data_IF_109117623776
#
_entry.id   IF_109117623776
#
_cell.length_a   1.000
_cell.length_b   1.000
_cell.length_c   1.000
_cell.angle_alpha   90.00
_cell.angle_beta   90.00
_cell.angle_gamma   90.00
#
_symmetry.space_group_name_H-M   'P 1'
#
loop_
_entity.id
_entity.type
_entity.pdbx_description
1 polymer ?
#
# COMPACT_ATOMS: atom_id res chain seq x y z
N UNK A 1 2.31 -39.18 10.43
CA UNK A 1 1.72 -38.98 9.56
C UNK A 1 0.89 -37.37 9.88
N UNK A 2 1.60 -36.33 8.95
CA UNK A 2 1.67 -34.90 9.65
C UNK A 2 0.28 -34.32 10.21
N UNK A 3 0.81 -33.30 10.79
CA UNK A 3 0.51 -32.09 11.53
C UNK A 3 -0.33 -31.22 10.14
N UNK A 4 -1.95 -31.65 10.54
CA UNK A 4 -1.98 -30.06 10.09
C UNK A 4 -2.08 -29.23 10.65
N UNK A 5 -1.35 -28.25 10.13
CA UNK A 5 -1.39 -26.44 11.53
C UNK A 5 -1.86 -26.02 10.71
N UNK A 6 -3.51 -25.65 11.43
CA UNK A 6 -4.33 -24.76 10.79
C UNK A 6 -3.91 -23.63 11.02
N UNK A 7 -3.10 -22.61 10.04
CA UNK A 7 -3.35 -21.18 10.19
C UNK A 7 -4.28 -20.37 10.31
N UNK A 8 -4.39 -20.12 11.70
CA UNK A 8 -5.35 -19.15 12.24
C UNK A 8 -5.26 -17.70 11.51
N UNK A 9 -5.60 -17.27 10.75
CA UNK A 9 -6.05 -16.28 10.29
C UNK A 9 -6.86 -15.65 11.05
N UNK A 10 -6.10 -14.21 11.43
CA UNK A 10 -6.77 -13.28 12.82
C UNK A 10 -8.05 -13.74 13.65
N UNK A 11 -7.31 -13.53 15.16
CA UNK A 11 -8.33 -13.57 15.60
C UNK A 11 -8.52 -12.11 15.88
N UNK A 12 -9.87 -11.26 15.30
CA UNK A 12 -10.49 -9.99 15.21
C UNK A 12 -10.48 -9.84 17.10
N UNK A 13 -9.71 -9.11 17.77
CA UNK A 13 -9.47 -8.38 18.81
C UNK A 13 -10.16 -7.17 18.63
N UNK A 14 -11.21 -6.93 19.46
CA UNK A 14 -12.16 -6.15 19.79
C UNK A 14 -11.98 -5.68 21.07
N UNK A 15 -10.52 -4.03 20.71
CA UNK A 15 -10.31 -3.46 21.77
C UNK A 15 -11.21 -2.45 22.56
N UNK A 16 -11.61 -2.71 23.85
CA UNK A 16 -13.17 -1.60 24.35
C UNK A 16 -12.70 -0.01 24.26
N UNK A 17 -11.18 0.37 24.65
CA UNK A 17 -10.86 0.94 24.58
C UNK A 17 -9.41 1.15 24.44
N UNK A 18 -8.84 2.92 23.93
CA UNK A 18 -7.08 2.77 23.41
C UNK A 18 -6.12 2.27 24.63
N UNK A 19 -6.51 2.31 25.94
CA UNK A 19 -5.61 1.45 26.67
C UNK A 19 -5.40 -0.05 26.67
N UNK A 20 -6.22 -0.51 26.21
CA UNK A 20 -6.56 -2.68 25.92
C UNK A 20 -6.17 -2.41 24.60
N UNK A 21 -6.37 -2.29 23.76
CA UNK A 21 -5.48 -1.78 22.13
C UNK A 21 -3.65 -1.27 22.26
N UNK A 22 -3.16 -0.68 23.39
CA UNK A 22 -1.95 -0.41 23.44
C UNK A 22 -1.26 -1.24 24.40
N UNK A 23 -1.93 -1.91 25.09
CA UNK A 23 -1.32 -2.68 26.37
C UNK A 23 -1.14 -4.54 25.27
N UNK A 24 -1.91 -4.38 24.34
CA UNK A 24 -2.25 -6.18 23.32
C UNK A 24 -1.19 -5.87 22.20
N UNK A 25 -0.89 -4.15 22.06
CA UNK A 25 0.27 -4.05 20.83
C UNK A 25 1.93 -4.13 21.86
N UNK A 26 1.74 -3.86 23.20
CA UNK A 26 3.31 -3.86 23.95
C UNK A 26 3.52 -5.58 24.44
N UNK A 27 2.13 -6.60 24.47
CA UNK A 27 2.49 -7.65 24.50
C UNK A 27 3.27 -8.49 23.20
N UNK A 28 2.72 -8.04 22.52
CA UNK A 28 3.11 -8.25 21.32
C UNK A 28 4.16 -8.19 20.40
N UNK A 29 4.76 -7.15 20.99
CA UNK A 29 5.90 -6.71 20.17
C UNK A 29 7.52 -7.54 21.14
N UNK A 30 6.72 -8.41 22.25
CA UNK A 30 7.73 -9.51 23.09
C UNK A 30 7.78 -10.93 21.58
N UNK A 31 6.69 -10.99 21.00
CA UNK A 31 6.61 -12.14 20.66
C UNK A 31 6.63 -12.32 19.14
N UNK A 32 7.62 -11.61 18.61
CA UNK A 32 7.64 -11.70 16.93
C UNK A 32 6.47 -11.35 16.41
N UNK A 33 5.79 -10.78 17.25
CA UNK A 33 4.31 -10.68 16.32
C UNK A 33 4.42 -9.23 15.50
N UNK A 34 3.73 -9.53 14.39
CA UNK A 34 2.93 -8.51 13.62
C UNK A 34 2.49 -7.92 13.28
N UNK A 35 2.66 -6.50 14.01
CA UNK A 35 0.90 -5.31 14.39
C UNK A 35 0.68 -4.75 12.78
N UNK A 36 -0.07 -4.59 12.32
CA UNK A 36 -0.35 -4.11 11.30
C UNK A 36 -2.10 -3.11 11.44
N UNK A 37 -1.24 -2.09 11.49
CA UNK A 37 -2.29 -0.62 12.12
C UNK A 37 -3.09 -0.24 11.05
N UNK A 38 -4.59 0.10 11.07
CA UNK A 38 -5.19 1.13 9.81
C UNK A 38 -4.23 2.29 9.75
N UNK A 39 -3.63 2.66 10.27
CA UNK A 39 -2.96 4.35 9.90
C UNK A 39 -1.57 4.50 10.14
N UNK A 40 -0.59 5.11 9.31
CA UNK A 40 0.70 5.24 9.39
C UNK A 40 1.17 5.78 10.92
N UNK A 41 -0.47 7.18 11.53
CA UNK A 41 0.00 7.61 12.55
C UNK A 41 0.04 7.00 13.68
N UNK A 42 -1.02 5.61 13.68
CA UNK A 42 -1.10 4.90 15.03
C UNK A 42 0.04 3.89 15.27
N UNK A 43 0.22 3.84 14.04
CA UNK A 43 1.94 2.90 14.15
C UNK A 43 3.16 3.35 14.68
N UNK A 44 3.45 4.91 14.08
CA UNK A 44 4.29 5.58 14.83
C UNK A 44 3.79 6.00 16.09
N UNK A 45 2.75 6.57 16.41
CA UNK A 45 2.32 6.55 18.35
C UNK A 45 2.53 5.20 19.11
N UNK A 46 2.41 4.22 18.19
CA UNK A 46 2.63 2.42 19.38
C UNK A 46 4.14 2.73 19.30
N UNK A 47 4.96 2.46 18.42
CA UNK A 47 6.34 2.66 18.64
C UNK A 47 6.92 3.62 19.53
N UNK A 48 6.44 4.81 19.01
CA UNK A 48 7.47 6.01 20.29
C UNK A 48 6.68 5.18 21.75
N UNK A 49 5.41 4.97 22.69
CA UNK A 49 5.20 4.72 23.60
C UNK A 49 6.22 3.32 23.77
N UNK A 50 6.46 2.55 22.74
CA UNK A 50 7.01 1.33 22.95
C UNK A 50 8.33 1.95 23.45
N UNK A 51 9.37 2.76 22.67
CA UNK A 51 10.13 3.04 22.95
C UNK A 51 10.72 3.52 24.03
N UNK A 52 9.38 4.72 24.85
CA UNK A 52 9.35 5.39 26.02
C UNK A 52 9.51 4.23 27.17
N UNK A 53 9.13 3.47 27.15
CA UNK A 53 8.97 2.65 27.88
C UNK A 53 10.31 1.48 28.55
N UNK A 54 10.43 1.01 26.90
CA UNK A 54 12.43 0.56 27.20
C UNK A 54 13.35 1.42 27.44
N UNK A 55 13.17 2.86 27.54
CA UNK A 55 13.98 3.74 27.85
C UNK A 55 13.78 3.87 29.70
N UNK A 56 12.40 3.62 29.93
CA UNK A 56 12.44 3.51 31.44
C UNK A 56 12.81 2.20 31.85
N UNK A 57 12.31 1.38 31.35
CA UNK A 57 13.12 0.15 31.81
C UNK A 57 14.46 -0.21 31.91
N UNK A 58 15.19 0.73 31.16
CA UNK A 58 16.79 0.99 31.20
C UNK A 58 17.30 -0.58 30.45
N UNK A 59 16.10 -1.33 29.75
CA UNK A 59 16.40 -1.82 28.63
C UNK A 59 17.04 -1.52 27.11
N UNK A 60 17.79 -2.53 26.55
CA UNK A 60 18.44 -2.12 25.49
C UNK A 60 17.11 -1.41 24.55
N UNK A 61 17.22 -0.34 24.28
CA UNK A 61 16.03 0.20 22.89
C UNK A 61 16.37 -0.20 21.51
N UNK A 62 17.23 -1.10 21.84
CA UNK A 62 17.96 -1.65 19.98
C UNK A 62 16.93 -2.62 19.17
N UNK A 63 15.89 -3.38 19.70
CA UNK A 63 14.78 -4.49 18.97
C UNK A 63 13.69 -3.69 18.76
N UNK A 64 13.87 -2.73 17.70
CA UNK A 64 12.15 -2.30 16.68
C UNK A 64 11.47 -3.01 16.75
N UNK A 65 10.06 -3.07 17.71
CA UNK A 65 8.92 -4.32 17.36
C UNK A 65 8.30 -4.17 16.12
N UNK A 66 7.85 -5.31 15.11
CA UNK A 66 7.72 -4.92 13.96
C UNK A 66 6.33 -4.37 13.93
N UNK A 67 6.01 -3.19 13.92
CA UNK A 67 4.71 -2.42 14.16
C UNK A 67 4.15 -1.30 12.85
N UNK A 68 3.68 -1.99 12.08
CA UNK A 68 3.44 -0.69 10.75
C UNK A 68 2.31 -0.68 10.49
N UNK A 69 1.43 0.17 9.66
CA UNK A 69 0.55 0.78 9.17
C UNK A 69 0.79 -0.53 7.99
N UNK A 70 -0.70 -1.04 7.63
CA UNK A 70 -1.01 -1.82 6.62
C UNK A 70 -0.07 -1.63 4.78
N UNK A 71 0.09 -0.03 5.09
CA UNK A 71 0.79 0.29 3.40
C UNK A 71 2.09 0.34 3.74
N UNK A 72 2.75 0.78 4.92
CA UNK A 72 3.84 0.87 5.55
C UNK A 72 4.86 -0.86 5.28
N UNK A 73 4.32 -1.46 5.94
CA UNK A 73 4.66 -3.11 5.49
C UNK A 73 4.69 -3.62 4.34
N UNK A 74 3.75 -3.51 3.07
CA UNK A 74 3.57 -3.46 2.00
C UNK A 74 4.50 -3.00 1.33
N UNK A 75 5.42 -1.74 1.45
CA UNK A 75 5.95 -1.19 1.05
C UNK A 75 7.48 -1.79 1.14
N UNK A 76 7.42 -2.04 2.96
CA UNK A 76 8.81 -2.73 3.04
C UNK A 76 9.12 -3.93 2.53
N UNK A 77 7.73 -4.84 2.55
CA UNK A 77 8.35 -6.10 2.41
C UNK A 77 8.38 -6.44 0.70
N UNK A 78 7.94 -5.04 0.01
CA UNK A 78 8.69 -5.32 -1.43
C UNK A 78 9.26 -4.61 -1.81
N UNK A 79 9.93 -4.13 -0.91
CA UNK A 79 11.27 -3.28 -0.92
C UNK A 79 12.54 -4.96 -0.94
N UNK A 80 12.11 -5.41 0.12
CA UNK A 80 13.16 -6.65 0.54
C UNK A 80 13.23 -7.76 -0.65
N UNK A 81 12.12 -7.86 -2.06
CA UNK A 81 12.24 -8.21 -2.84
C UNK A 81 13.18 -7.49 -3.92
N UNK A 82 14.01 -6.66 -3.61
CA UNK A 82 14.30 -6.01 -4.93
C UNK A 82 13.73 -6.48 -6.17
N UNK A 83 12.64 -5.35 -6.27
CA UNK A 83 11.52 -5.46 -7.45
C UNK A 83 12.59 -4.61 -8.43
N UNK A 84 12.27 -4.87 -10.01
CA UNK A 84 12.77 -3.86 -10.86
C UNK A 84 12.24 -2.61 -10.77
N UNK A 85 10.64 -2.27 -10.43
CA UNK A 85 10.15 -1.43 -10.71
C UNK A 85 9.97 -0.65 -8.95
N UNK A 86 10.16 0.91 -8.29
CA UNK A 86 9.99 1.40 -7.07
C UNK A 86 8.19 2.22 -7.36
N UNK A 87 7.84 2.01 -6.37
CA UNK A 87 6.14 2.71 -6.27
C UNK A 87 6.14 3.49 -6.72
N UNK A 88 5.10 4.01 -6.92
CA UNK A 88 5.12 5.12 -7.37
C UNK A 88 4.76 6.04 -6.57
N UNK A 89 5.45 7.41 -6.91
CA UNK A 89 5.38 8.58 -5.91
C UNK A 89 3.95 9.80 -6.53
N UNK A 90 3.75 10.09 -5.62
CA UNK A 90 2.52 11.48 -5.97
C UNK A 90 3.01 12.07 -7.11
N UNK A 91 4.07 12.89 -6.38
CA UNK A 91 4.81 13.62 -7.54
C UNK A 91 5.16 13.09 -9.09
N UNK A 92 5.38 11.55 -8.89
CA UNK A 92 6.09 11.07 -10.10
C UNK A 92 4.36 10.79 -10.83
N UNK A 93 3.82 10.51 -10.26
CA UNK A 93 2.20 10.16 -10.52
C UNK A 93 1.29 11.11 -11.42
N UNK A 94 1.89 12.78 -10.72
CA UNK A 94 1.49 14.01 -11.39
C UNK A 94 1.87 14.34 -12.61
N UNK A 95 3.57 14.50 -12.72
CA UNK A 95 4.38 14.18 -13.91
C UNK A 95 3.98 13.06 -14.81
N UNK A 96 3.22 12.10 -14.63
CA UNK A 96 3.00 11.35 -15.95
C UNK A 96 1.95 10.83 -16.44
N UNK A 97 0.98 11.70 -15.34
CA UNK A 97 -0.64 12.39 -15.88
C UNK A 97 -0.48 13.37 -16.75
N UNK A 98 0.33 14.40 -16.50
CA UNK A 98 0.63 15.45 -17.08
C UNK A 98 1.27 15.54 -18.04
N UNK A 99 2.21 14.12 -18.26
CA UNK A 99 2.58 13.66 -20.16
C UNK A 99 1.92 13.30 -20.52
N UNK A 100 1.16 11.82 -20.19
CA UNK A 100 -0.49 11.35 -20.78
C UNK A 100 -0.99 12.03 -21.30
N UNK A 101 -1.66 13.17 -20.56
CA UNK A 101 -2.71 14.26 -20.69
C UNK A 101 -2.40 15.37 -22.13
N UNK A 102 -1.53 15.06 -22.01
CA UNK A 102 -0.45 16.31 -22.80
C UNK A 102 -0.77 15.05 -24.31
N UNK A 103 -0.19 13.95 -24.84
CA UNK A 103 -0.24 13.23 -25.69
C UNK A 103 -1.94 12.94 -26.23
N UNK A 104 -2.68 12.52 -25.57
CA UNK A 104 -3.92 12.28 -25.29
C UNK A 104 -5.09 13.00 -26.81
N UNK A 105 -4.40 14.14 -26.74
CA UNK A 105 -4.99 15.50 -27.00
C UNK A 105 -6.64 15.76 -26.19
N UNK A 106 -6.36 17.27 -25.42
CA UNK A 106 -7.48 17.61 -24.84
C UNK A 106 -8.82 17.80 -25.54
N UNK A 107 -9.77 17.56 -25.22
CA UNK A 107 -11.29 18.43 -26.14
C UNK A 107 -11.16 19.78 -25.48
N UNK A 108 -12.10 20.60 -26.63
CA UNK A 108 -12.16 22.03 -26.51
C UNK A 108 -12.84 22.62 -25.25
N UNK A 109 -11.69 23.61 -24.51
CA UNK A 109 -12.65 23.82 -23.15
C UNK A 109 -11.92 23.29 -21.73
N UNK A 110 -11.15 22.10 -22.25
CA UNK A 110 -10.22 21.30 -21.17
C UNK A 110 -9.28 21.81 -20.92
N UNK A 111 -9.37 22.80 -19.60
CA UNK A 111 -7.90 22.62 -18.81
C UNK A 111 -7.35 21.45 -18.37
N UNK A 112 -5.76 21.48 -18.68
CA UNK A 112 -5.08 20.58 -18.09
C UNK A 112 -4.33 20.96 -16.75
N UNK A 113 -4.73 21.18 -15.42
CA UNK A 113 -4.27 21.54 -14.22
C UNK A 113 -4.07 20.16 -13.66
N UNK A 114 -3.22 20.28 -12.46
CA UNK A 114 -2.88 18.69 -11.03
C UNK A 114 -3.98 18.54 -10.49
N UNK A 115 -5.01 19.39 -10.57
CA UNK A 115 -6.29 18.83 -9.93
C UNK A 115 -7.08 17.24 -10.97
N UNK A 116 -6.61 17.77 -12.18
CA UNK A 116 -7.81 16.95 -13.01
C UNK A 116 -6.47 15.73 -12.91
N UNK A 117 -5.33 15.38 -12.91
CA UNK A 117 -4.46 14.58 -12.99
C UNK A 117 -4.73 13.57 -11.63
N UNK A 118 -4.83 14.21 -10.30
CA UNK A 118 -5.17 13.62 -9.07
C UNK A 118 -6.63 13.29 -9.43
N UNK A 119 -7.69 13.55 -10.02
CA UNK A 119 -8.68 12.85 -10.08
C UNK A 119 -8.60 11.80 -11.08
N UNK A 120 -7.62 11.82 -12.22
CA UNK A 120 -7.61 10.39 -13.27
C UNK A 120 -6.77 9.42 -12.61
N UNK A 121 -5.83 9.86 -11.19
CA UNK A 121 -5.20 8.70 -10.68
C UNK A 121 -6.21 8.17 -9.49
N UNK A 122 -7.11 9.02 -8.86
CA UNK A 122 -8.05 8.86 -8.13
C UNK A 122 -9.25 7.11 -8.53
N UNK A 123 -9.72 7.59 -10.01
CA UNK A 123 -10.28 7.22 -10.98
C UNK A 123 -9.51 6.04 -11.79
N UNK A 124 -8.40 5.72 -11.90
CA UNK A 124 -7.89 4.32 -11.96
C UNK A 124 -7.43 3.58 -11.11
N UNK A 125 -6.93 3.94 -9.76
CA UNK A 125 -7.03 3.15 -8.70
C UNK A 125 -8.53 2.70 -8.06
N UNK A 126 -9.86 3.22 -8.00
CA UNK A 126 -10.81 2.80 -7.93
C UNK A 126 -10.90 1.71 -8.97
N UNK A 127 -10.76 1.85 -9.82
CA UNK A 127 -11.68 0.91 -11.00
C UNK A 127 -10.13 -0.35 -10.50
N UNK A 128 -8.61 -0.25 -10.61
CA UNK A 128 -8.36 -1.10 -9.84
C UNK A 128 -8.60 -2.24 -9.30
N UNK A 129 -8.70 -1.44 -8.33
CA UNK A 129 -9.32 -2.08 -6.32
C UNK A 129 -10.51 -3.12 -6.81
N UNK A 130 -11.37 -2.40 -7.68
CA UNK A 130 -12.73 -3.06 -8.43
C UNK A 130 -12.41 -4.13 -9.11
N UNK A 131 -10.94 -4.46 -9.38
CA UNK A 131 -11.14 -5.17 -10.75
C UNK A 131 -11.44 -5.02 -11.91
N UNK A 132 -11.96 -3.92 -12.21
CA UNK A 132 -12.45 -3.19 -13.38
C UNK A 132 -11.55 -2.75 -14.49
N UNK A 133 -11.24 -3.10 -15.82
CA UNK A 133 -10.20 -2.63 -16.87
C UNK A 133 -10.50 -1.41 -16.99
N UNK A 134 -9.35 -0.25 -16.79
CA UNK A 134 -9.79 0.94 -17.27
C UNK A 134 -9.28 1.61 -18.42
N UNK A 135 -9.59 0.53 -19.14
CA UNK A 135 -9.27 0.67 -20.89
C UNK A 135 -10.82 0.17 -21.92
N UNK A 136 -11.52 -0.87 -20.88
CA UNK A 136 -12.86 -1.23 -21.43
C UNK A 136 -13.95 -0.22 -22.38
N UNK A 137 -13.77 0.74 -21.84
CA UNK A 137 -14.79 1.46 -22.18
C UNK A 137 -15.14 2.15 -23.28
N UNK A 138 -15.76 2.08 -24.51
CA UNK A 138 -15.76 2.52 -25.93
C UNK A 138 -17.02 3.68 -25.78
N UNK A 139 -16.85 5.13 -25.48
CA UNK A 139 -17.45 5.71 -25.31
C UNK A 139 -17.23 6.69 -26.53
N UNK A 140 -18.45 7.32 -27.33
CA UNK A 140 -17.91 8.35 -28.09
C UNK A 140 -17.77 9.74 -27.59
N UNK A 141 -18.10 9.61 -26.50
CA UNK A 141 -18.50 11.37 -25.86
C UNK A 141 -16.65 11.96 -25.60
N UNK A 142 -15.94 13.01 -26.02
CA UNK A 142 -14.88 13.51 -26.50
C UNK A 142 -14.20 13.32 -25.15
N UNK A 143 -14.99 13.73 -24.02
CA UNK A 143 -14.23 13.78 -22.46
C UNK A 143 -13.96 12.35 -22.10
N UNK A 144 -14.35 11.45 -22.70
CA UNK A 144 -14.56 9.82 -22.38
C UNK A 144 -12.97 9.35 -22.69
N UNK A 145 -13.56 9.64 -24.35
CA UNK A 145 -12.32 9.15 -25.31
C UNK A 145 -10.68 9.72 -24.64
N UNK A 146 -10.76 10.60 -24.72
CA UNK A 146 -9.68 12.00 -23.79
C UNK A 146 -9.05 11.30 -22.56
N UNK A 147 -10.08 10.61 -21.37
CA UNK A 147 -9.85 10.43 -20.20
C UNK A 147 -8.78 8.69 -20.55
N UNK A 148 -9.78 8.20 -21.38
CA UNK A 148 -9.32 6.64 -21.76
C UNK A 148 -7.85 6.50 -22.58
N UNK A 149 -7.98 7.56 -23.66
CA UNK A 149 -6.36 7.78 -23.92
C UNK A 149 -5.10 7.98 -23.62
N UNK A 150 -5.54 9.10 -22.16
CA UNK A 150 -4.21 9.90 -20.97
C UNK A 150 -4.31 8.25 -20.07
N UNK A 151 -5.38 7.45 -20.63
CA UNK A 151 -5.36 6.39 -19.24
C UNK A 151 -4.29 5.38 -19.74
N UNK A 152 -4.39 5.35 -20.97
CA UNK A 152 -3.38 4.17 -21.88
C UNK A 152 -2.17 4.42 -21.94
N UNK A 153 -2.19 6.10 -22.17
CA UNK A 153 -0.83 6.69 -21.98
C UNK A 153 -0.04 7.25 -21.05
N UNK A 154 -0.63 6.80 -19.41
CA UNK A 154 -0.43 7.09 -18.19
C UNK A 154 0.40 5.05 -18.06
N UNK A 155 -0.53 4.22 -18.77
CA UNK A 155 0.20 3.14 -18.13
C UNK A 155 1.28 2.19 -18.81
N UNK A 156 1.28 3.36 -20.08
CA UNK A 156 2.57 2.67 -21.05
C UNK A 156 3.64 3.34 -20.62
N UNK A 157 3.65 4.28 -19.92
CA UNK A 157 4.78 5.72 -19.29
C UNK A 157 5.28 4.96 -17.93
N UNK A 158 4.42 3.74 -17.15
CA UNK A 158 4.73 3.12 -16.11
C UNK A 158 6.17 2.39 -16.37
N UNK A 159 6.56 1.20 -16.66
CA UNK A 159 7.55 0.35 -17.44
C UNK A 159 8.69 1.32 -17.74
N UNK A 160 8.34 2.56 -18.51
CA UNK A 160 9.70 3.15 -18.82
C UNK A 160 10.34 3.85 -17.84
N UNK A 161 9.44 4.74 -16.80
CA UNK A 161 9.67 5.16 -15.26
C UNK A 161 10.05 4.33 -14.22
N UNK A 162 10.30 2.76 -14.57
CA UNK A 162 10.08 1.66 -13.61
C UNK A 162 9.57 2.16 -12.67
N UNK A 163 8.28 2.17 -12.59
CA UNK A 163 7.04 2.74 -11.47
C UNK A 163 6.04 1.46 -11.27
N UNK A 164 5.70 1.26 -10.26
CA UNK A 164 4.65 -0.14 -10.02
C UNK A 164 3.52 0.83 -9.02
N UNK A 165 2.48 0.78 -10.01
CA UNK A 165 1.19 0.98 -9.04
C UNK A 165 0.73 -0.01 -7.58
N UNK A 166 0.04 0.54 -6.93
CA UNK A 166 -0.04 -0.06 -5.55
C UNK A 166 -0.50 -1.18 -5.94
N UNK A 167 -1.91 -1.38 -6.56
CA UNK A 167 -2.01 -2.99 -7.25
C UNK A 167 -1.04 -3.79 -7.25
N UNK A 168 -0.29 -3.69 -8.00
CA UNK A 168 0.90 -4.01 -9.03
C UNK A 168 1.94 -4.76 -7.58
N UNK A 169 2.09 -3.78 -6.93
CA UNK A 169 2.68 -4.24 -5.71
C UNK A 169 2.07 -4.92 -4.78
N UNK A 170 0.85 -5.40 -4.45
CA UNK A 170 0.15 -5.84 -3.39
C UNK A 170 0.38 -7.42 -4.26
N UNK A 171 0.02 -7.21 -5.84
CA UNK A 171 0.49 -8.33 -5.75
C UNK A 171 1.58 -9.63 -6.42
N UNK A 172 2.47 -8.66 -5.66
CA UNK A 172 3.62 -9.16 -6.14
C UNK A 172 3.88 -9.65 -4.92
N UNK A 173 4.01 -9.17 -3.89
CA UNK A 173 3.86 -8.93 -2.48
C UNK A 173 3.08 -10.64 -2.37
N UNK A 174 1.94 -10.33 -2.51
CA UNK A 174 0.91 -11.17 -2.26
C UNK A 174 1.62 -12.67 -2.75
N UNK A 175 2.32 -12.62 -4.16
CA UNK A 175 2.58 -13.80 -4.64
C UNK A 175 3.73 -14.16 -3.67
N UNK A 176 4.83 -13.33 -3.93
CA UNK A 176 5.84 -13.90 -2.53
C UNK A 176 5.35 -14.54 -1.20
N UNK A 177 4.05 -13.88 -1.09
CA UNK A 177 3.76 -14.53 0.20
C UNK A 177 3.40 -16.58 0.01
N UNK A 178 2.85 -16.04 -1.00
CA UNK A 178 1.94 -17.72 -1.62
C UNK A 178 3.51 -18.60 -2.36
N UNK A 179 4.41 -18.20 -2.21
CA UNK A 179 5.68 -18.65 -2.83
C UNK A 179 6.29 -19.17 -1.69
N UNK A 180 6.50 -18.58 -0.38
CA UNK A 180 7.11 -18.60 0.78
C UNK A 180 8.51 -17.77 0.30
N UNK A 181 8.27 -17.12 -0.90
CA UNK A 181 9.80 -16.39 -0.59
C UNK A 181 9.83 -14.95 0.55
N UNK A 182 8.67 -14.63 0.66
CA UNK A 182 8.11 -13.79 1.85
C UNK A 182 7.54 -14.64 2.84
N UNK A 183 8.13 -14.27 4.38
CA UNK A 183 7.41 -15.78 5.22
C UNK A 183 7.14 -14.44 6.16
N UNK A 184 5.71 -14.52 6.40
CA UNK A 184 5.02 -13.85 7.40
C UNK A 184 5.08 -14.53 8.46
N UNK A 185 5.69 -13.23 9.67
CA UNK A 185 5.36 -13.57 11.29
C UNK A 185 4.36 -14.66 11.99
N UNK A 186 4.58 -15.53 12.79
CA UNK A 186 3.63 -16.67 13.18
C UNK A 186 2.70 -16.21 13.44
N UNK A 187 2.45 -14.63 14.29
CA UNK A 187 1.56 -14.30 14.92
C UNK A 187 0.97 -12.69 14.04
N UNK A 188 -0.13 -12.46 13.80
CA UNK A 188 0.11 -11.18 12.80
C UNK A 188 -1.46 -10.42 13.15
N UNK A 189 -1.80 -9.42 13.93
CA UNK A 189 -2.55 -8.74 14.77
C UNK A 189 -2.83 -7.61 13.95
N UNK A 190 -4.43 -7.49 13.31
CA UNK A 190 -4.57 -5.80 12.80
C UNK A 190 -5.45 -5.30 14.06
N UNK A 191 -5.20 -4.34 13.49
CA UNK A 191 -5.70 -3.22 14.70
C UNK A 191 -5.77 -1.55 14.12
#
# INVERSE_FOLDING_TARGET
>A
MEHAQSSQLGTDRNFSNANELEKAAEASCASQTLLLCGTARLARRLLHRWRQQQQQAATSAWLTPAIHSLKGWVYQSYAELWPAARPLTPELSLQLWHMAAQQAVPPTGLNLEPSLYRQMQFSLEALLNEKLDPLASQSEQPLARFRQRATQHFLNLLPQYQAALWSDILKEVCAAIESQGLQLPKQTIYI
#
